data_IF_405583472076
#
_entry.id   IF_405583472076
#
_cell.length_a   1.000
_cell.length_b   1.000
_cell.length_c   1.000
_cell.angle_alpha   90.00
_cell.angle_beta   90.00
_cell.angle_gamma   90.00
#
_symmetry.space_group_name_H-M   'P 1'
#
loop_
_entity.id
_entity.type
_entity.pdbx_description
1 polymer ?
#
# COMPACT_ATOMS: atom_id res chain seq x y z
N UNK A 1 -28.79 -4.46 -27.97
CA UNK A 1 -28.11 -4.51 -29.34
C UNK A 1 -27.28 -6.13 -29.01
N UNK A 2 -27.12 -6.52 -29.95
CA UNK A 2 -26.15 -8.21 -29.96
C UNK A 2 -25.15 -8.40 -30.80
N UNK A 3 -24.23 -8.54 -30.68
CA UNK A 3 -22.92 -9.03 -31.96
C UNK A 3 -22.93 -10.36 -32.22
N UNK A 4 -23.25 -10.82 -34.02
CA UNK A 4 -23.07 -12.37 -33.80
C UNK A 4 -21.84 -12.07 -34.61
N UNK A 5 -20.77 -12.61 -34.51
CA UNK A 5 -19.42 -13.09 -35.37
C UNK A 5 -19.92 -14.42 -36.48
N UNK A 6 -19.86 -14.16 -37.38
CA UNK A 6 -20.43 -14.79 -39.30
C UNK A 6 -19.72 -15.85 -39.33
N UNK A 7 -18.05 -16.09 -38.46
CA UNK A 7 -16.91 -16.98 -38.40
C UNK A 7 -15.83 -16.30 -38.35
N UNK A 8 -15.04 -16.72 -37.61
CA UNK A 8 -13.58 -16.03 -37.47
C UNK A 8 -13.49 -15.85 -35.55
N UNK A 9 -12.07 -16.09 -35.33
CA UNK A 9 -11.72 -16.18 -34.16
C UNK A 9 -12.00 -14.32 -33.26
N UNK A 10 -12.48 -14.55 -32.33
CA UNK A 10 -13.04 -12.91 -31.21
C UNK A 10 -11.90 -13.06 -30.11
N UNK A 11 -11.45 -11.68 -30.58
CA UNK A 11 -10.09 -11.01 -30.14
C UNK A 11 -11.12 -10.04 -29.16
N UNK A 12 -10.37 -9.97 -27.67
CA UNK A 12 -10.32 -9.06 -26.77
C UNK A 12 -10.89 -6.98 -27.24
N UNK A 13 -10.49 -6.85 -28.58
CA UNK A 13 -10.51 -5.71 -29.55
C UNK A 13 -11.76 -5.76 -30.24
N UNK A 14 -12.80 -7.11 -29.79
CA UNK A 14 -14.05 -7.15 -30.58
C UNK A 14 -15.12 -7.01 -29.29
N UNK A 15 -14.49 -7.16 -28.13
CA UNK A 15 -15.94 -6.62 -27.09
C UNK A 15 -16.09 -5.79 -26.60
N UNK A 16 -17.64 -4.99 -26.26
CA UNK A 16 -17.91 -4.33 -25.88
C UNK A 16 -16.71 -3.58 -24.52
N UNK A 17 -16.57 -2.45 -24.34
CA UNK A 17 -16.22 -1.83 -23.21
C UNK A 17 -16.05 -2.05 -22.16
N UNK A 18 -17.39 -2.66 -21.35
CA UNK A 18 -18.01 -3.19 -20.37
C UNK A 18 -17.71 -4.14 -19.78
N UNK A 19 -17.66 -5.14 -21.06
CA UNK A 19 -17.42 -6.51 -20.81
C UNK A 19 -15.57 -6.49 -20.39
N UNK A 20 -15.01 -6.00 -22.00
CA UNK A 20 -13.25 -5.64 -21.23
C UNK A 20 -13.33 -5.36 -19.45
N UNK A 21 -14.12 -4.56 -19.11
CA UNK A 21 -13.60 -4.28 -18.31
C UNK A 21 -13.98 -4.86 -16.77
N UNK A 22 -14.59 -6.25 -17.23
CA UNK A 22 -15.13 -7.06 -15.94
C UNK A 22 -14.19 -8.06 -15.63
N UNK A 23 -13.03 -8.32 -17.12
CA UNK A 23 -12.69 -9.90 -16.57
C UNK A 23 -11.18 -9.91 -16.37
N UNK A 24 -11.09 -9.00 -15.33
CA UNK A 24 -9.94 -9.26 -14.45
C UNK A 24 -10.21 -9.69 -12.96
N UNK A 25 -11.39 -10.45 -12.88
CA UNK A 25 -11.87 -11.11 -11.38
C UNK A 25 -12.02 -9.97 -10.63
N UNK A 26 -13.29 -9.91 -9.33
CA UNK A 26 -12.66 -9.55 -8.23
C UNK A 26 -10.83 -9.74 -7.96
N UNK A 27 -10.55 -8.72 -7.57
CA UNK A 27 -9.03 -8.82 -7.04
C UNK A 27 -9.23 -9.76 -5.63
N UNK A 28 -8.34 -10.78 -5.33
CA UNK A 28 -8.35 -10.92 -4.06
C UNK A 28 -8.56 -9.97 -3.21
N UNK A 29 -9.94 -9.99 -2.50
CA UNK A 29 -10.38 -9.75 -1.35
C UNK A 29 -9.25 -9.21 -0.47
N UNK A 30 -8.32 -7.93 -0.60
CA UNK A 30 -7.39 -7.42 0.22
C UNK A 30 -8.71 -7.04 1.28
N UNK A 31 -9.04 -7.81 2.26
CA UNK A 31 -9.67 -8.01 3.11
C UNK A 31 -8.56 -7.57 4.14
N UNK A 32 -8.92 -5.80 4.00
CA UNK A 32 -7.20 -5.30 4.61
C UNK A 32 -7.58 -5.99 6.26
N UNK A 33 -6.49 -6.46 6.49
CA UNK A 33 -6.26 -7.17 7.89
C UNK A 33 -5.65 -5.78 8.56
N UNK A 34 -6.29 -5.62 9.65
CA UNK A 34 -6.18 -4.15 9.73
C UNK A 34 -4.29 -4.36 10.83
N UNK A 35 -3.94 -6.02 10.89
CA UNK A 35 -2.93 -6.47 11.97
C UNK A 35 -1.81 -6.04 10.72
N UNK A 36 -1.99 -6.80 9.55
CA UNK A 36 -1.06 -6.71 8.40
C UNK A 36 -0.76 -5.41 7.65
N UNK A 37 -1.87 -4.48 7.96
CA UNK A 37 -1.93 -2.69 7.93
C UNK A 37 -0.32 -2.31 8.80
N UNK A 38 -0.84 -2.48 9.85
CA UNK A 38 -0.29 -2.34 10.84
C UNK A 38 1.57 -2.38 11.19
N UNK A 39 1.58 -4.00 10.52
CA UNK A 39 2.75 -4.45 10.59
C UNK A 39 3.43 -3.72 9.06
N UNK A 40 2.91 -3.87 7.93
CA UNK A 40 3.52 -2.70 7.01
C UNK A 40 3.63 -1.12 7.36
N UNK A 41 2.68 -0.69 7.71
CA UNK A 41 3.48 0.91 8.65
C UNK A 41 4.50 0.89 9.63
N UNK A 42 4.48 -0.64 10.33
CA UNK A 42 5.77 -0.44 11.54
C UNK A 42 6.87 -0.38 10.79
N UNK A 43 6.78 -1.46 10.26
CA UNK A 43 8.30 -1.70 9.01
C UNK A 43 8.67 -0.61 8.23
N UNK A 44 7.71 0.19 7.46
CA UNK A 44 8.16 1.42 6.41
C UNK A 44 8.79 2.42 7.12
N UNK A 45 8.53 2.77 8.90
CA UNK A 45 8.49 3.29 9.58
C UNK A 45 9.84 3.60 10.02
N UNK A 46 10.20 2.01 10.42
CA UNK A 46 11.31 1.60 10.82
C UNK A 46 12.70 1.67 10.24
N UNK A 47 12.37 1.35 8.91
CA UNK A 47 13.25 0.99 7.80
C UNK A 47 13.77 2.54 7.20
N UNK A 48 12.73 3.36 7.12
CA UNK A 48 13.05 4.78 7.06
C UNK A 48 13.25 5.64 7.89
N UNK A 49 13.18 5.29 9.02
CA UNK A 49 14.38 5.92 10.53
C UNK A 49 16.04 5.62 10.24
N UNK A 50 16.13 4.17 9.65
CA UNK A 50 17.46 3.83 10.26
C UNK A 50 18.19 4.09 8.33
N UNK A 51 17.25 4.66 6.84
CA UNK A 51 17.63 4.99 6.07
C UNK A 51 18.16 6.41 6.31
N UNK A 52 17.50 6.95 6.97
CA UNK A 52 17.62 9.03 7.69
C UNK A 52 18.42 8.97 8.34
N UNK A 53 19.10 8.28 9.10
CA UNK A 53 19.79 8.55 10.62
C UNK A 53 18.87 8.67 11.62
N UNK A 54 17.62 8.25 11.58
CA UNK A 54 16.74 8.74 12.56
C UNK A 54 16.39 9.88 12.49
N UNK A 55 16.57 10.97 11.79
CA UNK A 55 15.81 12.14 11.49
C UNK A 55 14.56 12.30 10.99
N UNK A 56 13.80 12.62 11.95
CA UNK A 56 12.73 12.45 12.06
C UNK A 56 11.56 13.60 11.16
N UNK A 57 12.55 14.40 11.00
CA UNK A 57 12.04 15.58 10.03
C UNK A 57 11.85 15.22 8.34
N UNK A 58 12.82 14.55 8.21
CA UNK A 58 12.95 14.10 6.76
C UNK A 58 12.34 12.53 6.54
N UNK A 59 12.61 12.11 7.87
CA UNK A 59 11.89 10.55 7.71
C UNK A 59 10.18 10.76 7.50
N UNK A 60 8.99 11.61 8.06
CA UNK A 60 8.18 11.91 8.10
C UNK A 60 7.87 12.85 6.10
N UNK A 61 8.81 13.33 5.68
CA UNK A 61 8.54 13.92 4.62
C UNK A 61 8.54 12.47 3.59
N UNK A 62 9.84 12.05 3.70
CA UNK A 62 9.54 10.84 3.00
C UNK A 62 8.64 9.33 3.14
N UNK A 63 7.94 9.64 3.96
CA UNK A 63 7.02 8.56 4.18
C UNK A 63 5.38 9.74 3.78
N UNK A 64 5.61 10.67 3.58
CA UNK A 64 5.00 12.05 2.93
C UNK A 64 3.47 11.96 4.00
N UNK A 65 3.98 11.76 5.63
CA UNK A 65 2.78 12.19 6.48
C UNK A 65 3.58 13.18 7.42
N UNK A 66 2.38 14.03 8.31
CA UNK A 66 2.92 15.42 8.79
C UNK A 66 3.88 14.82 10.03
N UNK A 67 5.20 15.81 10.10
CA UNK A 67 5.98 15.63 11.03
C UNK A 67 5.05 14.63 13.17
N UNK A 68 4.04 15.56 13.19
CA UNK A 68 3.01 15.33 13.65
C UNK A 68 2.75 13.65 14.06
N UNK A 69 2.20 13.30 13.27
CA UNK A 69 2.03 12.22 12.50
C UNK A 69 2.69 11.25 13.57
N UNK A 70 4.17 11.43 12.88
CA UNK A 70 5.03 10.68 12.97
C UNK A 70 5.47 10.33 13.71
N UNK A 71 5.68 11.37 15.26
CA UNK A 71 5.75 11.48 16.82
C UNK A 71 4.52 10.83 17.36
N UNK A 72 3.72 10.67 16.97
CA UNK A 72 2.62 9.46 17.38
C UNK A 72 2.64 8.44 17.17
N UNK A 73 3.47 7.99 15.88
CA UNK A 73 3.46 6.68 15.86
C UNK A 73 4.92 5.99 16.44
N UNK A 74 5.82 6.60 16.39
CA UNK A 74 6.82 6.73 17.18
C UNK A 74 6.75 6.59 18.32
N UNK A 75 5.79 6.93 19.22
CA UNK A 75 5.73 6.82 20.67
C UNK A 75 4.89 6.34 20.96
N UNK A 76 3.98 5.38 20.34
CA UNK A 76 3.48 4.14 20.12
C UNK A 76 4.08 2.96 19.39
N UNK A 77 5.07 2.94 18.45
CA UNK A 77 6.17 2.21 18.67
C UNK A 77 7.23 1.70 20.01
N UNK A 78 6.96 3.54 20.43
CA UNK A 78 8.39 2.93 21.48
C UNK A 78 7.62 2.08 22.25
N UNK A 79 6.36 2.51 22.91
CA UNK A 79 5.23 1.76 23.58
C UNK A 79 5.09 -0.21 23.85
N UNK A 80 5.01 -0.13 22.58
CA UNK A 80 5.04 -1.37 22.11
C UNK A 80 6.42 -2.53 21.67
N UNK A 81 7.82 -1.40 22.36
CA UNK A 81 9.45 -1.75 22.51
C UNK A 81 9.80 -2.33 21.20
N UNK A 82 9.47 -1.47 19.91
CA UNK A 82 10.17 -1.47 18.50
C UNK A 82 11.55 -0.64 18.96
N UNK A 83 12.53 -0.71 18.37
CA UNK A 83 13.64 0.18 18.26
C UNK A 83 13.49 1.35 16.92
N UNK A 84 13.07 2.49 17.90
CA UNK A 84 12.55 3.31 17.01
C UNK A 84 13.75 4.87 17.15
N UNK A 85 14.63 4.75 18.14
CA UNK A 85 16.35 5.60 18.57
C UNK A 85 17.63 4.80 17.85
N UNK A 86 18.15 5.74 17.68
CA UNK A 86 19.55 4.98 17.21
C UNK A 86 20.28 3.93 18.37
N UNK A 87 21.40 2.86 17.73
CA UNK A 87 21.98 1.86 18.40
C UNK A 87 22.68 3.20 19.18
N UNK A 88 23.37 2.35 20.52
CA UNK A 88 23.85 3.11 21.34
C UNK A 88 25.53 3.10 21.08
#
# INVERSE_FOLDING_TARGET
AALLSRGGVVLPEHLPGRVRASEAGPPPAASGDPQRLEEIERDAILATLKRLDYNRTETAKALAISRRALTYKIQRLRELGFPVDPPA
#
